data_IF_046200605482
#
_entry.id   IF_046200605482
#
_cell.length_a   1.000
_cell.length_b   1.000
_cell.length_c   1.000
_cell.angle_alpha   90.00
_cell.angle_beta   90.00
_cell.angle_gamma   90.00
#
_symmetry.space_group_name_H-M   'P 1'
#
loop_
_entity.id
_entity.type
_entity.pdbx_description
1 polymer ?
#
# COMPACT_ATOMS: atom_id res chain seq x y z
N UNK A 1 -43.90 -9.81 33.72
CA UNK A 1 -42.57 -9.94 32.30
C UNK A 1 -42.84 -8.55 31.17
N UNK A 2 -43.62 -7.40 31.48
CA UNK A 2 -43.29 -6.45 30.66
C UNK A 2 -42.34 -5.26 31.62
N UNK A 3 -41.61 -5.71 32.60
CA UNK A 3 -40.95 -4.42 33.30
C UNK A 3 -39.07 -5.25 33.24
N UNK A 4 -39.30 -6.46 32.64
CA UNK A 4 -37.84 -7.15 32.59
C UNK A 4 -36.74 -6.93 30.89
N UNK A 5 -38.05 -6.44 30.15
CA UNK A 5 -37.76 -6.11 28.49
C UNK A 5 -36.96 -4.63 28.81
N UNK A 6 -37.36 -3.84 29.41
CA UNK A 6 -37.37 -2.28 29.43
C UNK A 6 -35.78 -2.31 30.20
N UNK A 7 -35.03 -3.51 31.20
CA UNK A 7 -34.23 -2.75 31.72
C UNK A 7 -32.96 -3.51 30.61
N UNK A 8 -33.47 -4.18 29.81
CA UNK A 8 -32.33 -4.76 29.03
C UNK A 8 -32.06 -4.02 27.53
N UNK A 9 -32.84 -3.21 27.41
CA UNK A 9 -32.98 -2.04 26.47
C UNK A 9 -31.89 -0.85 26.65
N UNK A 10 -32.01 -0.77 28.28
CA UNK A 10 -31.15 0.02 28.18
C UNK A 10 -29.67 0.04 28.87
N UNK A 11 -29.67 -1.05 29.13
CA UNK A 11 -28.24 -1.93 29.01
C UNK A 11 -27.45 -1.91 28.19
N UNK A 12 -28.25 -2.34 26.81
CA UNK A 12 -27.71 -2.17 25.29
C UNK A 12 -27.27 -0.98 25.13
N UNK A 13 -27.82 0.21 25.07
CA UNK A 13 -27.75 1.35 24.50
C UNK A 13 -26.51 2.06 25.36
N UNK A 14 -26.78 1.83 27.13
CA UNK A 14 -24.84 2.33 27.24
C UNK A 14 -24.19 1.58 27.30
N UNK A 15 -23.90 0.22 26.48
CA UNK A 15 -23.03 -0.59 26.15
C UNK A 15 -22.59 -0.45 24.73
N UNK A 16 -22.65 0.30 23.83
CA UNK A 16 -22.87 0.57 22.83
C UNK A 16 -22.20 2.34 22.50
N UNK A 17 -22.22 2.90 24.02
CA UNK A 17 -21.58 4.39 23.93
C UNK A 17 -19.90 4.33 24.73
N UNK A 18 -19.75 3.08 25.34
CA UNK A 18 -18.72 2.63 26.06
C UNK A 18 -17.21 2.11 25.11
N UNK A 19 -17.54 1.62 23.76
CA UNK A 19 -16.56 1.16 23.19
C UNK A 19 -15.85 2.16 22.36
N UNK A 20 -16.32 3.48 22.22
CA UNK A 20 -15.55 4.38 21.63
C UNK A 20 -15.00 5.30 21.90
N UNK A 21 -14.37 5.16 23.52
CA UNK A 21 -13.62 6.09 24.56
C UNK A 21 -11.89 5.25 24.34
N UNK A 22 -11.08 5.63 24.35
CA UNK A 22 -9.90 5.71 25.08
C UNK A 22 -9.31 5.38 26.59
N UNK A 23 -8.83 4.33 26.60
CA UNK A 23 -8.84 3.74 28.14
C UNK A 23 -7.90 4.95 28.56
N UNK A 24 -8.83 5.66 29.40
CA UNK A 24 -8.32 6.56 30.63
C UNK A 24 -9.08 5.94 31.98
N UNK A 25 -8.32 5.88 33.31
CA UNK A 25 -8.56 5.40 34.11
C UNK A 25 -9.26 5.49 34.88
N UNK A 26 -10.95 4.57 35.29
CA UNK A 26 -11.60 4.91 35.94
C UNK A 26 -12.88 5.90 36.08
N UNK A 27 -13.27 6.26 35.39
CA UNK A 27 -14.78 7.15 34.97
C UNK A 27 -15.79 6.12 35.94
N UNK A 28 -16.13 6.34 36.93
CA UNK A 28 -17.33 5.59 37.37
C UNK A 28 -18.82 6.24 36.80
N UNK A 29 -19.14 5.57 35.89
CA UNK A 29 -20.56 6.32 35.26
C UNK A 29 -21.74 5.50 36.49
N UNK A 30 -22.10 6.66 36.98
CA UNK A 30 -23.56 6.71 37.57
C UNK A 30 -24.69 7.24 36.60
N UNK A 31 -25.55 5.59 36.97
CA UNK A 31 -26.84 6.20 36.05
C UNK A 31 -27.40 7.81 36.52
N UNK A 32 -27.68 8.83 35.76
CA UNK A 32 -28.90 9.43 35.78
C UNK A 32 -29.56 9.47 36.85
N UNK A 33 -29.61 10.19 38.17
CA UNK A 33 -29.96 9.58 39.23
C UNK A 33 -31.49 10.61 39.40
N UNK A 34 -31.86 11.18 38.35
CA UNK A 34 -33.35 11.63 37.95
C UNK A 34 -33.90 11.98 36.46
N UNK A 35 -34.68 11.02 35.93
CA UNK A 35 -35.19 10.96 34.77
C UNK A 35 -35.75 12.07 33.79
N UNK A 36 -36.24 12.83 34.94
CA UNK A 36 -36.90 14.42 34.75
C UNK A 36 -35.74 15.50 34.09
N UNK A 37 -35.77 15.29 32.61
CA UNK A 37 -34.73 16.28 31.99
C UNK A 37 -35.98 17.40 31.78
N UNK A 38 -35.32 18.66 32.46
CA UNK A 38 -36.54 19.86 31.41
C UNK A 38 -35.87 20.68 30.54
N UNK A 39 -37.08 19.70 29.43
CA UNK A 39 -36.12 20.22 27.58
C UNK A 39 -37.16 21.70 28.05
N UNK A 40 -36.28 22.94 27.59
CA UNK A 40 -36.51 24.35 27.10
C UNK A 40 -36.57 24.22 25.99
N UNK A 41 -38.17 24.54 25.52
CA UNK A 41 -37.90 25.06 23.66
C UNK A 41 -37.60 26.54 23.36
N UNK A 42 -37.16 26.81 22.26
CA UNK A 42 -36.86 28.05 22.36
C UNK A 42 -37.35 28.34 20.59
N UNK A 43 -38.81 28.12 20.73
CA UNK A 43 -39.85 28.22 19.21
C UNK A 43 -39.34 29.46 18.65
N UNK A 44 -38.77 30.83 19.10
CA UNK A 44 -38.18 31.78 18.59
C UNK A 44 -37.08 31.66 18.48
N UNK A 45 -36.10 30.55 18.44
CA UNK A 45 -35.16 30.17 17.71
C UNK A 45 -34.69 28.96 17.34
N UNK A 46 -35.96 28.90 16.00
CA UNK A 46 -36.13 27.05 15.54
C UNK A 46 -34.97 27.58 14.30
N UNK A 47 -34.22 26.22 14.18
CA UNK A 47 -33.31 25.99 12.83
C UNK A 47 -34.12 26.40 11.24
N UNK A 48 -33.50 27.13 10.51
CA UNK A 48 -34.07 27.50 9.58
C UNK A 48 -33.48 26.70 8.57
N UNK A 49 -32.54 25.19 9.26
CA UNK A 49 -32.07 23.87 7.72
C UNK A 49 -33.17 23.21 8.01
N UNK A 50 -33.06 23.00 6.37
CA UNK A 50 -34.52 22.16 5.60
C UNK A 50 -35.66 22.99 5.61
N UNK A 51 -35.84 23.79 5.75
CA UNK A 51 -36.84 25.08 5.41
C UNK A 51 -37.57 24.39 3.99
N UNK A 52 -38.21 23.56 3.53
CA UNK A 52 -38.68 23.41 2.25
C UNK A 52 -39.97 24.27 2.25
N UNK A 53 -40.80 25.23 2.69
CA UNK A 53 -41.95 25.38 2.53
C UNK A 53 -41.54 26.85 2.59
N UNK A 54 -40.90 27.71 3.29
CA UNK A 54 -40.49 29.50 3.55
C UNK A 54 -41.36 30.01 4.60
N UNK A 55 -41.46 29.48 5.64
CA UNK A 55 -42.37 29.71 6.81
C UNK A 55 -41.51 30.08 8.25
N UNK A 56 -39.92 29.92 7.62
CA UNK A 56 -38.69 30.14 8.61
C UNK A 56 -38.69 28.92 9.42
N UNK A 57 -39.48 27.64 9.31
CA UNK A 57 -39.14 26.71 10.31
C UNK A 57 -38.55 25.43 9.49
N UNK A 58 -37.32 24.77 9.86
CA UNK A 58 -36.63 23.75 9.11
C UNK A 58 -37.70 22.39 9.34
N UNK A 59 -38.09 21.72 8.60
CA UNK A 59 -38.46 20.61 8.45
C UNK A 59 -37.79 19.37 9.25
N UNK A 60 -38.32 18.61 10.12
CA UNK A 60 -37.60 16.99 10.54
C UNK A 60 -38.52 16.15 9.35
N UNK A 61 -37.01 15.45 8.61
CA UNK A 61 -36.85 14.36 7.92
C UNK A 61 -37.02 13.38 8.74
N UNK A 62 -36.23 13.10 9.52
CA UNK A 62 -36.73 11.58 10.45
C UNK A 62 -35.47 11.52 11.41
N UNK A 63 -35.26 9.95 11.49
CA UNK A 63 -34.23 9.80 12.45
C UNK A 63 -34.07 8.75 12.20
N UNK A 64 -32.57 8.27 12.47
CA UNK A 64 -31.81 6.64 12.00
C UNK A 64 -30.79 6.44 12.46
N UNK A 65 -29.55 5.79 11.56
CA UNK A 65 -28.86 5.01 12.67
C UNK A 65 -27.36 5.36 11.04
N UNK A 66 -26.12 5.64 11.37
CA UNK A 66 -24.92 5.16 10.96
C UNK A 66 -25.04 4.01 10.64
N UNK A 67 -24.40 3.06 9.63
CA UNK A 67 -24.65 1.63 9.05
C UNK A 67 -23.21 1.47 9.08
N UNK A 68 -22.36 2.13 9.93
CA UNK A 68 -20.57 1.99 9.67
C UNK A 68 -20.65 1.20 10.49
N UNK A 69 -19.74 -0.13 9.42
CA UNK A 69 -19.48 -1.07 10.22
C UNK A 69 -19.97 -2.42 10.28
N UNK A 70 -20.61 -1.66 11.66
CA UNK A 70 -21.63 -3.37 12.57
C UNK A 70 -22.76 -3.82 11.46
N UNK A 71 -22.98 -2.78 10.22
CA UNK A 71 -24.07 -3.34 9.07
C UNK A 71 -23.47 -4.24 8.21
N UNK A 72 -22.47 -3.93 7.75
CA UNK A 72 -21.28 -5.29 7.39
C UNK A 72 -21.05 -6.61 7.72
N UNK A 73 -20.93 -5.98 9.49
CA UNK A 73 -20.74 -7.17 10.13
C UNK A 73 -21.84 -8.28 10.55
N UNK A 74 -22.96 -7.52 10.69
CA UNK A 74 -24.41 -8.38 10.79
C UNK A 74 -24.69 -9.11 9.33
N UNK A 75 -24.18 -8.27 7.79
CA UNK A 75 -24.95 -8.89 6.92
C UNK A 75 -23.78 -10.16 6.48
N UNK A 76 -23.14 -10.69 7.24
CA UNK A 76 -22.69 -11.81 7.37
C UNK A 76 -23.21 -13.06 7.67
N UNK A 77 -24.74 -12.88 8.07
CA UNK A 77 -25.67 -13.69 8.83
C UNK A 77 -26.73 -13.23 7.79
N UNK A 78 -27.63 -13.53 7.11
CA UNK A 78 -28.87 -13.61 6.78
C UNK A 78 -30.18 -13.33 7.55
N UNK A 79 -30.16 -14.21 9.02
CA UNK A 79 -30.48 -13.99 10.03
C UNK A 79 -30.48 -12.68 10.91
N UNK A 80 -29.49 -12.36 10.90
CA UNK A 80 -29.33 -11.60 12.07
C UNK A 80 -29.54 -9.75 10.85
N UNK A 81 -29.51 -10.21 9.44
CA UNK A 81 -29.76 -9.12 8.35
C UNK A 81 -31.18 -8.87 8.90
N UNK A 82 -32.15 -9.79 8.44
CA UNK A 82 -33.42 -9.76 8.19
C UNK A 82 -33.99 -9.33 9.38
N UNK A 83 -33.86 -9.60 10.93
CA UNK A 83 -33.38 -9.49 12.44
C UNK A 83 -33.36 -7.84 12.21
N UNK A 84 -32.73 -7.28 11.86
CA UNK A 84 -32.08 -5.79 11.79
C UNK A 84 -33.06 -5.00 11.01
N UNK A 85 -33.21 -5.78 9.98
CA UNK A 85 -34.02 -4.85 9.20
C UNK A 85 -35.70 -4.75 9.99
N UNK A 86 -35.86 -6.12 10.48
CA UNK A 86 -37.27 -5.43 11.38
C UNK A 86 -37.03 -4.79 12.49
N UNK A 87 -36.30 -4.55 13.45
CA UNK A 87 -35.76 -4.04 14.33
C UNK A 87 -35.58 -2.27 13.86
N UNK A 88 -34.70 -2.12 13.24
CA UNK A 88 -34.33 -0.73 12.69
C UNK A 88 -35.32 0.39 12.09
N UNK A 89 -35.82 -0.86 10.86
CA UNK A 89 -36.81 -0.02 9.62
C UNK A 89 -37.57 -0.57 9.34
N UNK A 90 -38.42 -1.46 10.36
CA UNK A 90 -40.25 -1.70 10.37
C UNK A 90 -40.97 -1.22 10.78
N UNK A 91 -42.48 -0.86 10.84
CA UNK A 91 -43.50 -0.62 11.84
C UNK A 91 -43.46 -1.30 12.81
N UNK A 92 -43.05 -2.24 12.94
CA UNK A 92 -42.95 -3.47 13.89
C UNK A 92 -41.97 -3.07 15.19
N UNK A 93 -40.72 -2.15 14.69
CA UNK A 93 -39.57 -1.96 15.03
C UNK A 93 -39.65 -0.54 15.68
N UNK A 94 -38.06 0.04 15.56
CA UNK A 94 -38.19 1.38 15.55
C UNK A 94 -38.38 2.65 14.34
N UNK A 95 -38.69 1.46 13.12
CA UNK A 95 -39.20 2.85 12.20
C UNK A 95 -38.47 3.86 11.66
N UNK A 96 -37.13 3.26 11.90
CA UNK A 96 -35.93 4.40 11.11
C UNK A 96 -36.58 4.87 9.91
N UNK A 97 -36.57 6.10 8.91
CA UNK A 97 -36.21 6.70 7.55
C UNK A 97 -34.78 6.91 7.34
N UNK A 98 -34.44 7.32 8.35
CA UNK A 98 -32.75 7.49 7.79
C UNK A 98 -31.85 6.54 7.66
N UNK A 99 -31.17 6.31 6.90
CA UNK A 99 -29.78 5.05 7.02
C UNK A 99 -28.50 6.51 6.43
N UNK A 100 -27.83 6.46 7.20
CA UNK A 100 -26.31 7.11 6.51
C UNK A 100 -25.42 5.75 6.51
N UNK A 101 -25.46 5.49 5.02
CA UNK A 101 -24.18 4.61 4.04
C UNK A 101 -22.76 5.38 4.49
N UNK A 102 -21.43 5.10 4.54
CA UNK A 102 -19.81 5.49 4.58
C UNK A 102 -19.58 5.31 3.23
N UNK A 103 -18.99 6.32 2.68
CA UNK A 103 -18.13 5.80 1.23
C UNK A 103 -16.80 6.06 1.92
N UNK A 104 -16.14 4.97 2.05
CA UNK A 104 -14.99 4.65 2.88
C UNK A 104 -13.67 5.19 1.56
N UNK A 105 -12.80 6.09 2.10
CA UNK A 105 -11.60 6.18 1.52
C UNK A 105 -10.56 5.47 1.92
N UNK A 106 -10.58 4.55 1.43
CA UNK A 106 -9.24 3.64 1.37
C UNK A 106 -8.36 3.26 0.14
N UNK A 107 -7.22 3.47 0.57
CA UNK A 107 -6.32 3.00 -0.18
C UNK A 107 -6.39 1.44 -0.26
N UNK A 108 -7.16 0.99 -1.29
CA UNK A 108 -6.81 -0.46 -2.04
C UNK A 108 -7.32 -0.96 -2.89
N UNK A 109 -6.76 -0.16 -4.20
CA UNK A 109 -7.19 -0.99 -5.62
C UNK A 109 -6.86 -2.19 -5.91
N UNK A 110 -5.86 -2.58 -5.16
CA UNK A 110 -5.44 -3.48 -5.54
C UNK A 110 -4.65 -3.93 -7.11
N UNK A 111 -4.50 -2.78 -7.68
CA UNK A 111 -4.07 -2.13 -8.80
C UNK A 111 -2.49 -1.78 -8.58
N UNK A 112 -1.59 -2.61 -9.14
CA UNK A 112 -0.36 -1.89 -9.10
C UNK A 112 0.20 -0.62 -9.66
N UNK A 113 0.12 0.58 -9.04
CA UNK A 113 0.31 1.66 -9.86
C UNK A 113 2.08 1.76 -10.40
N UNK A 114 1.88 1.75 -11.74
CA UNK A 114 2.98 1.33 -12.80
C UNK A 114 3.91 2.77 -12.34
N UNK A 115 5.14 2.81 -12.34
CA UNK A 115 5.96 3.86 -12.07
C UNK A 115 6.20 4.20 -13.44
N UNK A 116 5.84 5.83 -14.02
CA UNK A 116 6.50 6.00 -15.26
C UNK A 116 8.06 5.39 -15.83
N UNK A 117 8.09 5.10 -16.94
CA UNK A 117 9.25 4.89 -17.67
C UNK A 117 10.10 6.04 -17.51
N UNK A 118 11.64 6.18 -16.92
CA UNK A 118 12.36 7.35 -17.33
C UNK A 118 12.49 7.64 -19.09
N UNK A 119 12.51 8.48 -19.99
CA UNK A 119 12.35 8.08 -21.24
C UNK A 119 13.84 8.37 -21.45
N UNK A 120 14.30 9.17 -20.27
CA UNK A 120 16.02 9.58 -20.73
C UNK A 120 17.08 8.41 -20.20
N UNK A 121 16.64 7.59 -19.36
CA UNK A 121 17.37 6.40 -19.14
C UNK A 121 17.49 5.26 -19.99
N UNK A 122 19.31 5.40 -20.99
CA UNK A 122 19.53 4.24 -21.44
C UNK A 122 20.04 3.10 -21.14
N UNK A 123 19.97 1.74 -21.50
CA UNK A 123 20.33 0.60 -21.14
C UNK A 123 21.44 -0.06 -21.90
N UNK A 124 22.61 0.06 -21.09
CA UNK A 124 23.75 -0.84 -21.72
C UNK A 124 23.65 -2.05 -21.08
N UNK A 125 23.28 -2.66 -22.26
CA UNK A 125 22.96 -4.60 -21.65
C UNK A 125 23.75 -5.60 -22.32
N UNK A 126 23.31 -6.89 -22.25
CA UNK A 126 23.72 -8.00 -22.80
C UNK A 126 23.69 -8.63 -25.01
N UNK A 127 22.32 -6.77 -24.98
CA UNK A 127 21.70 -7.94 -25.91
C UNK A 127 21.91 -6.60 -26.94
N UNK A 128 21.53 -5.27 -26.43
CA UNK A 128 20.91 -4.36 -27.29
C UNK A 128 22.40 -3.52 -28.14
N UNK A 129 22.15 -4.14 -29.66
CA UNK A 129 23.32 -3.82 -30.62
C UNK A 129 23.59 -1.82 -29.94
N UNK A 130 25.37 -2.10 -30.45
CA UNK A 130 25.73 -1.14 -29.84
C UNK A 130 26.23 -0.64 -28.61
N UNK A 131 25.23 -1.48 -27.81
CA UNK A 131 25.26 -0.94 -26.41
C UNK A 131 25.71 -2.25 -25.40
N UNK A 132 26.45 -3.18 -26.11
CA UNK A 132 26.82 -4.51 -25.49
C UNK A 132 28.17 -4.63 -25.03
N UNK A 133 28.78 -5.34 -24.33
CA UNK A 133 30.06 -4.80 -23.35
C UNK A 133 31.28 -5.66 -24.55
N UNK A 134 32.30 -5.65 -24.78
CA UNK A 134 33.63 -6.25 -25.14
C UNK A 134 33.83 -7.21 -23.74
N UNK A 135 34.51 -8.22 -23.88
CA UNK A 135 35.17 -9.00 -23.01
C UNK A 135 35.63 -10.35 -24.01
N UNK A 136 36.81 -10.69 -22.54
CA UNK A 136 37.85 -12.13 -23.13
C UNK A 136 37.80 -12.84 -22.10
N UNK A 137 37.07 -13.29 -21.29
CA UNK A 137 37.32 -14.44 -20.37
C UNK A 137 36.70 -15.22 -21.32
N UNK A 138 37.18 -16.78 -21.25
CA UNK A 138 37.26 -17.98 -21.62
C UNK A 138 35.93 -18.66 -21.04
N UNK A 139 35.55 -18.41 -19.73
CA UNK A 139 34.07 -18.94 -19.24
C UNK A 139 33.29 -18.08 -19.13
N UNK A 140 33.00 -16.64 -19.71
CA UNK A 140 31.97 -15.42 -19.76
C UNK A 140 30.80 -16.11 -21.27
N UNK A 141 30.22 -16.17 -20.18
CA UNK A 141 28.72 -16.85 -21.25
C UNK A 141 27.39 -15.92 -20.69
N UNK A 142 26.93 -15.07 -21.97
CA UNK A 142 25.93 -15.19 -22.20
C UNK A 142 24.54 -15.97 -21.25
N UNK A 143 23.73 -16.20 -20.45
CA UNK A 143 22.55 -16.92 -20.11
C UNK A 143 21.09 -16.40 -19.66
N UNK A 144 20.56 -17.22 -20.33
CA UNK A 144 19.18 -16.75 -19.48
C UNK A 144 19.06 -17.13 -18.03
N UNK A 145 18.35 -16.29 -17.54
CA UNK A 145 17.92 -16.11 -16.40
C UNK A 145 16.22 -16.22 -16.02
N UNK A 146 15.62 -17.42 -15.75
CA UNK A 146 14.09 -17.99 -15.40
C UNK A 146 13.97 -18.45 -13.66
N UNK A 147 14.73 -18.46 -13.17
CA UNK A 147 14.75 -18.86 -11.88
C UNK A 147 13.98 -18.25 -11.03
N UNK A 148 13.95 -16.56 -11.59
CA UNK A 148 13.31 -15.34 -10.91
C UNK A 148 12.41 -14.98 -11.42
N UNK A 149 11.68 -15.43 -12.48
CA UNK A 149 10.64 -15.19 -13.30
C UNK A 149 9.06 -14.74 -12.47
N UNK A 150 8.79 -15.49 -11.81
CA UNK A 150 7.58 -15.30 -10.87
C UNK A 150 8.25 -14.97 -9.51
N UNK A 151 9.28 -14.17 -9.30
CA UNK A 151 9.72 -12.63 -8.00
C UNK A 151 9.28 -11.92 -8.28
N UNK A 152 8.63 -11.23 -7.59
CA UNK A 152 8.59 -9.57 -7.34
C UNK A 152 9.10 -8.33 -7.06
N UNK A 153 9.28 -7.65 -7.33
CA UNK A 153 9.97 -6.25 -7.18
C UNK A 153 9.44 -5.37 -5.90
N UNK A 154 10.07 -5.74 -5.08
CA UNK A 154 10.12 -5.48 -3.72
C UNK A 154 10.18 -3.12 -3.96
N UNK A 155 10.84 -3.17 -4.70
CA UNK A 155 10.81 -1.22 -4.59
C UNK A 155 10.55 -1.22 -6.50
N UNK A 156 9.92 0.16 -6.72
CA UNK A 156 10.07 0.79 -8.22
C UNK A 156 11.18 1.38 -8.63
N UNK A 157 11.62 1.46 -9.39
CA UNK A 157 12.71 2.45 -10.19
C UNK A 157 12.32 2.66 -11.42
N UNK A 158 12.22 4.33 -12.05
CA UNK A 158 11.55 4.51 -12.85
C UNK A 158 12.58 4.44 -14.14
N UNK A 159 14.04 4.83 -13.70
CA UNK A 159 15.30 4.56 -15.04
C UNK A 159 15.25 2.90 -15.55
N UNK A 160 15.22 1.97 -14.57
CA UNK A 160 15.21 0.54 -14.80
C UNK A 160 13.64 0.24 -15.37
N UNK A 161 12.29 0.97 -15.40
CA UNK A 161 11.05 0.76 -15.68
C UNK A 161 10.41 -0.22 -15.40
N UNK A 162 11.23 -0.60 -13.71
CA UNK A 162 10.21 -1.91 -12.95
C UNK A 162 9.14 -1.26 -11.78
N UNK A 163 8.30 -2.31 -11.63
CA UNK A 163 7.20 -1.02 -10.49
C UNK A 163 7.43 -2.35 -9.38
N UNK A 164 6.64 -1.91 -8.17
CA UNK A 164 7.11 -2.98 -7.18
C UNK A 164 5.97 -3.70 -6.74
N UNK A 165 6.08 -4.68 -7.27
CA UNK A 165 4.62 -5.81 -7.03
C UNK A 165 4.81 -6.44 -8.39
N UNK A 166 5.29 -5.88 -9.21
CA UNK A 166 5.43 -6.28 -10.77
C UNK A 166 6.37 -8.18 -10.44
N UNK A 167 6.21 -9.13 -11.80
CA UNK A 167 7.29 -9.93 -11.65
C UNK A 167 8.14 -9.56 -12.01
N UNK A 168 9.62 -10.27 -11.60
CA UNK A 168 10.94 -9.73 -12.17
C UNK A 168 11.25 -10.38 -14.14
N UNK A 169 10.64 -11.57 -14.03
CA UNK A 169 10.56 -12.21 -15.18
C UNK A 169 11.71 -12.57 -15.77
N UNK A 170 12.15 -13.29 -17.16
CA UNK A 170 13.06 -13.51 -17.71
C UNK A 170 14.10 -12.17 -17.93
N UNK A 171 15.35 -12.44 -17.80
CA UNK A 171 16.47 -11.50 -18.10
C UNK A 171 17.85 -12.88 -18.49
N UNK A 172 18.78 -11.86 -18.95
CA UNK A 172 19.89 -12.05 -19.28
C UNK A 172 21.13 -11.82 -18.26
N UNK A 173 21.78 -12.53 -18.12
CA UNK A 173 23.06 -12.69 -17.20
C UNK A 173 24.25 -13.34 -18.13
N UNK A 174 25.24 -12.41 -17.09
CA UNK A 174 26.73 -13.08 -17.76
C UNK A 174 27.26 -13.15 -16.09
N UNK A 175 28.08 -14.20 -15.97
CA UNK A 175 29.27 -14.22 -14.99
C UNK A 175 30.61 -14.27 -15.13
N UNK A 176 31.37 -14.52 -14.01
CA UNK A 176 32.84 -14.74 -13.91
C UNK A 176 33.34 -12.93 -14.43
N UNK A 177 32.92 -12.16 -13.57
CA UNK A 177 33.41 -10.87 -13.74
C UNK A 177 34.72 -11.07 -12.23
N UNK A 178 35.83 -10.59 -12.92
CA UNK A 178 36.70 -10.49 -12.50
C UNK A 178 37.04 -8.85 -11.42
N UNK A 179 37.95 -9.07 -10.90
CA UNK A 179 38.40 -7.60 -10.24
C UNK A 179 38.86 -6.36 -11.01
N UNK A 180 38.58 -5.03 -10.71
CA UNK A 180 39.33 -4.12 -11.70
C UNK A 180 40.89 -4.12 -12.22
N UNK A 181 41.28 -4.49 -13.48
CA UNK A 181 42.63 -4.13 -13.76
C UNK A 181 43.19 -5.67 -13.93
N UNK A 182 42.35 -6.78 -13.67
CA UNK A 182 42.76 -8.29 -13.97
C UNK A 182 43.13 -8.60 -15.17
N UNK A 183 44.14 -8.91 -15.66
CA UNK A 183 44.46 -9.45 -16.81
C UNK A 183 42.98 -10.63 -17.24
N UNK A 184 42.58 -10.85 -18.53
CA UNK A 184 41.55 -11.70 -18.66
C UNK A 184 42.25 -13.19 -18.43
N UNK A 185 41.34 -14.07 -18.06
CA UNK A 185 41.37 -15.73 -17.90
C UNK A 185 40.27 -15.99 -17.95
N UNK A 186 39.98 -17.27 -16.89
CA UNK A 186 38.31 -17.79 -16.50
C UNK A 186 37.35 -16.68 -17.40
N UNK A 187 37.79 -15.56 -15.98
CA UNK A 187 37.02 -14.07 -16.52
C UNK A 187 37.37 -12.93 -17.06
N UNK A 188 36.86 -11.82 -17.31
CA UNK A 188 37.52 -10.69 -17.36
C UNK A 188 36.28 -9.41 -16.98
N UNK A 189 37.14 -8.00 -16.80
CA UNK A 189 35.87 -7.20 -16.79
C UNK A 189 34.92 -6.61 -17.91
N UNK A 190 34.01 -6.03 -17.47
CA UNK A 190 32.71 -5.57 -19.17
C UNK A 190 33.22 -4.38 -19.27
N UNK A 191 33.62 -4.35 -20.59
CA UNK A 191 34.02 -2.76 -21.23
C UNK A 191 32.86 -2.61 -22.25
N UNK A 192 32.13 -1.44 -21.51
CA UNK A 192 31.28 -0.63 -22.07
C UNK A 192 31.76 0.86 -22.76
N UNK A 193 31.36 1.06 -24.05
CA UNK A 193 31.58 2.42 -24.62
C UNK A 193 30.24 2.92 -24.28
N UNK A 194 30.79 4.19 -23.90
CA UNK A 194 29.18 5.12 -23.54
C UNK A 194 29.00 6.35 -24.39
N UNK A 195 28.56 6.55 -25.26
CA UNK A 195 28.30 7.50 -25.62
C UNK A 195 27.60 8.71 -25.27
N UNK A 196 27.82 9.64 -25.04
CA UNK A 196 27.21 10.55 -24.40
C UNK A 196 26.51 12.04 -25.54
N UNK A 197 25.33 12.30 -25.76
CA UNK A 197 24.99 13.46 -26.98
C UNK A 197 25.33 14.50 -26.47
N UNK A 198 25.31 14.96 -24.66
CA UNK A 198 25.09 15.99 -24.54
C UNK A 198 26.21 16.26 -23.29
N UNK A 199 27.37 17.39 -23.09
CA UNK A 199 27.87 17.57 -21.54
C UNK A 199 26.73 17.59 -20.33
N UNK A 200 27.39 17.12 -19.78
CA UNK A 200 26.78 16.65 -18.21
C UNK A 200 26.75 15.73 -17.26
N UNK A 201 26.05 15.77 -16.07
CA UNK A 201 26.69 14.74 -15.05
C UNK A 201 25.22 14.01 -15.20
N UNK A 202 25.97 12.47 -14.98
CA UNK A 202 24.83 11.24 -15.16
C UNK A 202 25.03 10.55 -14.05
N UNK A 203 24.49 9.95 -13.60
CA UNK A 203 23.91 9.05 -12.60
C UNK A 203 23.88 7.44 -13.51
N UNK A 204 25.20 6.41 -13.37
CA UNK A 204 25.01 5.63 -13.61
C UNK A 204 24.57 4.28 -12.58
N UNK A 205 23.61 3.61 -12.93
CA UNK A 205 22.79 2.65 -12.44
C UNK A 205 23.53 1.15 -12.90
N UNK A 206 23.93 0.43 -12.00
CA UNK A 206 23.54 -1.13 -11.76
C UNK A 206 22.92 -2.29 -11.56
N UNK A 207 22.46 -2.73 -12.34
CA UNK A 207 21.43 -4.12 -11.82
C UNK A 207 22.33 -5.18 -11.80
N UNK A 208 22.48 -5.90 -10.91
CA UNK A 208 23.34 -7.36 -10.38
C UNK A 208 22.32 -8.44 -10.40
N UNK A 209 22.77 -9.29 -10.93
CA UNK A 209 22.24 -10.77 -10.22
C UNK A 209 23.58 -11.24 -9.15
N UNK A 210 23.40 -12.33 -8.14
CA UNK A 210 23.55 -12.89 -7.42
C UNK A 210 23.27 -14.31 -6.59
N UNK A 211 23.78 -15.48 -6.78
CA UNK A 211 23.58 -16.38 -6.15
C UNK A 211 24.47 -17.55 -4.53
N UNK A 212 23.41 -17.29 -4.12
CA UNK A 212 24.07 -17.45 -2.40
C UNK A 212 24.42 -16.40 -1.86
N UNK A 213 25.05 -16.14 -0.90
CA UNK A 213 25.55 -15.00 0.35
C UNK A 213 26.69 -14.37 -1.21
N UNK A 214 26.51 -12.93 -0.60
CA UNK A 214 27.96 -11.66 -1.19
C UNK A 214 28.32 -11.64 -0.13
N UNK A 215 29.78 -11.52 0.05
CA UNK A 215 30.69 -10.51 0.68
C UNK A 215 31.87 -9.96 -0.38
N UNK A 216 31.36 -9.95 -1.68
CA UNK A 216 32.02 -9.10 -2.28
C UNK A 216 31.71 -7.55 -2.69
N UNK A 217 32.20 -6.75 -2.66
CA UNK A 217 32.44 -4.98 -3.22
C UNK A 217 32.02 -5.16 -4.58
N UNK A 218 31.14 -4.23 -5.34
CA UNK A 218 31.28 -3.84 -6.99
C UNK A 218 32.06 -2.50 -7.06
N UNK A 219 32.74 -2.75 -8.35
CA UNK A 219 33.13 -1.62 -8.65
C UNK A 219 33.03 -1.51 -10.08
N UNK A 220 33.37 0.12 -10.83
CA UNK A 220 33.16 0.24 -12.30
C UNK A 220 34.68 1.18 -11.90
N UNK A 221 35.27 1.35 -13.22
CA UNK A 221 36.21 2.06 -13.58
C UNK A 221 35.87 2.87 -14.69
N UNK A 222 35.89 4.59 -14.61
CA UNK A 222 35.19 5.22 -15.50
C UNK A 222 36.30 6.33 -16.26
N UNK A 223 36.51 6.24 -17.76
CA UNK A 223 37.49 6.85 -18.08
C UNK A 223 38.56 6.50 -17.69
N UNK A 224 39.03 5.04 -18.02
CA UNK A 224 40.36 4.13 -17.68
C UNK A 224 40.86 4.76 -16.11
N UNK A 225 40.59 5.61 -15.47
CA UNK A 225 41.14 6.14 -14.19
C UNK A 225 40.22 6.53 -13.05
N UNK A 226 39.05 6.54 -13.16
CA UNK A 226 38.27 6.53 -11.56
C UNK A 226 37.56 5.36 -11.25
N UNK A 227 37.87 5.28 -10.09
CA UNK A 227 37.72 4.15 -9.56
C UNK A 227 36.53 4.08 -8.82
N UNK A 228 35.41 3.64 -8.86
CA UNK A 228 34.18 3.90 -7.94
C UNK A 228 33.74 2.42 -7.04
N UNK A 229 34.08 2.22 -5.76
CA UNK A 229 33.51 0.87 -5.46
C UNK A 229 32.69 1.22 -4.08
N UNK A 230 31.65 0.11 -4.51
CA UNK A 230 30.57 0.20 -3.60
C UNK A 230 30.93 -1.55 -2.53
N UNK A 231 30.80 -1.66 -1.26
CA UNK A 231 30.80 -2.14 -0.48
C UNK A 231 29.92 -3.55 -0.56
N UNK A 232 29.82 -4.45 0.37
CA UNK A 232 29.01 -5.96 0.52
C UNK A 232 27.86 -5.27 0.91
N UNK A 233 27.67 -5.04 1.99
CA UNK A 233 26.59 -4.31 2.95
C UNK A 233 25.61 -3.73 2.27
N UNK A 234 26.59 -2.25 1.19
CA UNK A 234 25.39 -1.58 0.71
C UNK A 234 24.76 -2.26 -0.27
N UNK A 235 25.66 -3.42 -0.84
CA UNK A 235 25.11 -4.25 -1.96
C UNK A 235 23.88 -4.41 -1.28
N UNK A 236 24.48 -5.75 -0.52
CA UNK A 236 23.28 -6.15 0.31
C UNK A 236 21.74 -5.80 0.40
N UNK A 237 22.57 -4.58 1.02
CA UNK A 237 21.41 -3.41 1.87
C UNK A 237 20.18 -2.86 0.67
N UNK A 238 21.09 -2.61 -0.62
CA UNK A 238 19.92 -2.51 -2.03
C UNK A 238 19.40 -4.08 -2.74
N UNK A 239 19.21 -5.07 -2.12
CA UNK A 239 18.37 -5.83 -2.94
C UNK A 239 16.77 -5.35 -3.34
N UNK A 240 16.52 -5.79 -4.62
CA UNK A 240 15.15 -5.48 -5.06
C UNK A 240 14.13 -6.22 -5.20
N UNK A 241 14.65 -7.52 -5.71
CA UNK A 241 13.63 -9.06 -5.15
C UNK A 241 15.03 -10.16 -4.91
N UNK A 242 14.62 -11.15 -4.34
CA UNK A 242 15.53 -12.20 -3.73
C UNK A 242 14.22 -13.45 -4.15
N UNK A 243 14.51 -14.48 -4.30
CA UNK A 243 13.77 -15.80 -4.61
C UNK A 243 14.67 -17.07 -3.96
N UNK A 244 14.14 -17.99 -3.50
CA UNK A 244 14.45 -18.98 -3.18
C UNK A 244 14.36 -20.11 -4.43
N UNK A 245 16.00 -20.96 -4.33
CA UNK A 245 15.99 -21.26 -5.55
C UNK A 245 15.36 -23.07 -5.19
N UNK A 246 14.04 -23.08 -5.23
CA UNK A 246 13.41 -24.39 -4.40
C UNK A 246 12.14 -24.66 -5.52
#
# INVERSE_FOLDING_TARGET
MKVTKKWVAAAAAAALTLTSLPAMPGTTVQAADSVDQTVRLEPWNASTFNDTNGDGLGEFEGWGTSLCWWANRIGYSEQLTSQAAELFFSDEGLDMNIGRYNVGGGDATGEIQEVPVNENALFYDLETEGRTPEYAGTSMEVNDITKMQSVQFSKSDADFGFTKGTNVGTFKAIGWINELGDEPGSGDNLHYTVNVEEEGTYTVKLLLTLTGSNERAVAIRVNGTDDYVVDADTVNANVIASGSNN
#
